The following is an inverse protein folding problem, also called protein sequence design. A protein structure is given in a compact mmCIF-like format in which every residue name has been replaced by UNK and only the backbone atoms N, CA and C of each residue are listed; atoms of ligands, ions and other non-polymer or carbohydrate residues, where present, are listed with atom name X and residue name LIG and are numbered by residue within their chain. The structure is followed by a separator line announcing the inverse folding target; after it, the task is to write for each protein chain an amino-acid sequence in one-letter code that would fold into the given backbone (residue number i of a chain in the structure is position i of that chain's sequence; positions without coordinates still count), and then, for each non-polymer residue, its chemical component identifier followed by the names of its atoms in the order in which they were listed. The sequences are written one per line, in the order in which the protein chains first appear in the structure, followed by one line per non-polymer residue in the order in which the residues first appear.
data_IF_077719689172
#
_entry.id   IF_077719689172
#
_cell.length_a   1.000
_cell.length_b   1.000
_cell.length_c   1.000
_cell.angle_alpha   90.00
_cell.angle_beta   90.00
_cell.angle_gamma   90.00
#
_symmetry.space_group_name_H-M   'P 1'
#
loop_
_entity.id
_entity.type
_entity.pdbx_description
1 polymer ?
#
# COMPACT_ATOMS: atom_id res chain seq x y z
N UNK A 1 -5.01 13.86 -0.15
CA UNK A 1 -5.97 12.61 0.59
C UNK A 1 -4.79 11.45 0.68
N UNK A 2 -4.63 10.56 1.49
CA UNK A 2 -3.91 9.74 1.79
C UNK A 2 -4.58 8.31 0.97
N UNK A 3 -6.10 8.16 1.23
CA UNK A 3 -6.46 6.51 0.90
C UNK A 3 -7.09 6.81 -0.29
N UNK A 4 -7.72 5.48 -0.98
CA UNK A 4 -8.29 6.23 -2.41
C UNK A 4 -9.99 5.39 -1.44
N UNK A 5 -11.22 5.60 -2.06
CA UNK A 5 -12.55 5.73 -1.69
C UNK A 5 -12.80 3.78 -1.07
N UNK A 6 -11.85 2.98 -2.12
CA UNK A 6 -11.69 1.95 -2.24
C UNK A 6 -11.00 1.05 -0.58
N UNK A 7 -10.31 2.09 -0.23
CA UNK A 7 -8.98 1.31 0.55
C UNK A 7 -9.93 2.19 1.59
N UNK A 8 -10.24 3.52 1.67
CA UNK A 8 -11.67 3.93 2.84
C UNK A 8 -12.27 3.18 3.33
N UNK A 9 -13.65 2.52 2.32
CA UNK A 9 -14.55 1.72 2.07
C UNK A 9 -13.95 -0.02 3.54
N UNK A 10 -12.80 -0.17 2.15
CA UNK A 10 -12.40 -1.35 3.20
C UNK A 10 -11.95 -1.14 4.30
N UNK A 11 -11.59 -0.29 5.02
CA UNK A 11 -10.86 0.26 6.31
C UNK A 11 -11.89 0.45 7.03
N UNK A 12 -13.17 1.37 7.18
CA UNK A 12 -14.12 1.53 7.79
C UNK A 12 -14.87 -0.03 7.68
N UNK A 13 -14.48 -0.76 7.03
CA UNK A 13 -15.38 -1.81 7.45
C UNK A 13 -14.82 -3.39 8.08
N UNK A 14 -13.72 -2.48 8.71
CA UNK A 14 -13.22 -3.76 9.77
C UNK A 14 -13.35 -3.24 11.08
N UNK A 15 -13.22 -4.71 12.08
CA UNK A 15 -13.49 -4.24 13.73
C UNK A 15 -12.45 -3.29 14.24
N UNK A 16 -10.97 -3.24 13.54
CA UNK A 16 -10.55 -1.94 13.96
C UNK A 16 -9.86 -1.15 12.91
N UNK A 17 -10.65 -0.07 12.72
CA UNK A 17 -10.17 0.92 11.34
C UNK A 17 -8.61 1.60 11.02
N UNK A 18 -8.05 1.72 12.18
CA UNK A 18 -7.29 2.49 12.59
C UNK A 18 -5.95 1.95 12.32
N UNK A 19 -5.71 0.15 12.90
CA UNK A 19 -4.63 -0.66 12.55
C UNK A 19 -4.79 -0.91 11.31
N UNK A 20 -5.96 -0.75 10.29
CA UNK A 20 -5.84 -0.96 8.91
C UNK A 20 -5.45 -0.09 8.28
N UNK A 21 -6.07 1.48 8.36
CA UNK A 21 -5.36 2.17 7.84
C UNK A 21 -3.94 2.64 8.09
N UNK A 22 -3.05 2.26 9.34
CA UNK A 22 -1.96 2.11 9.58
C UNK A 22 -0.91 1.60 8.60
N UNK A 23 -1.58 0.16 8.93
CA UNK A 23 -1.12 -0.37 7.65
C UNK A 23 -1.23 -0.70 6.31
N UNK A 24 -1.78 0.17 5.60
CA UNK A 24 -2.18 0.46 4.27
C UNK A 24 -1.27 2.12 4.40
N UNK A 25 -0.69 2.91 5.23
CA UNK A 25 -0.04 3.82 5.13
C UNK A 25 1.57 3.94 4.88
N UNK A 26 1.74 2.65 5.98
CA UNK A 26 3.16 2.22 5.95
C UNK A 26 3.50 1.22 4.65
N UNK A 27 2.85 0.48 3.92
CA UNK A 27 2.50 -0.06 2.62
C UNK A 27 2.84 1.09 1.50
N UNK A 28 2.15 2.19 1.45
CA UNK A 28 2.43 2.80 0.63
C UNK A 28 3.62 3.56 0.70
N UNK A 29 4.02 4.06 2.07
CA UNK A 29 5.30 4.64 2.05
C UNK A 29 6.38 3.44 1.40
N UNK A 30 6.36 2.33 2.00
CA UNK A 30 7.21 1.35 1.26
C UNK A 30 7.07 1.43 0.04
N UNK A 31 6.19 1.40 -0.58
CA UNK A 31 6.06 1.08 -2.01
C UNK A 31 6.64 2.50 -3.16
N UNK A 32 6.72 3.59 -2.61
CA UNK A 32 6.72 4.40 -2.82
C UNK A 32 8.72 4.89 -2.44
N UNK A 33 9.08 4.75 -1.33
CA UNK A 33 10.44 4.73 -0.96
C UNK A 33 11.02 3.32 -2.39
N UNK A 34 10.82 2.42 -2.36
CA UNK A 34 10.92 1.24 -3.40
C UNK A 34 11.03 1.59 -4.74
N UNK A 35 10.00 2.50 -5.19
CA UNK A 35 9.97 2.94 -6.71
C UNK A 35 11.09 3.86 -6.70
N UNK A 36 11.40 4.99 -5.57
CA UNK A 36 12.35 6.00 -5.50
C UNK A 36 13.65 5.72 -5.63
N UNK A 37 13.85 4.09 -5.38
CA UNK A 37 15.09 3.74 -5.06
C UNK A 37 15.50 2.99 -6.08
N UNK A 38 15.05 2.29 -7.02
CA UNK A 38 15.14 2.08 -8.03
C UNK A 38 15.17 3.07 -9.74
N UNK A 39 15.38 4.82 -9.13
CA UNK A 39 15.76 5.37 -9.92
C UNK A 39 14.43 6.05 -10.92
N UNK A 40 13.51 5.97 -10.49
CA UNK A 40 11.95 6.50 -10.80
C UNK A 40 12.25 8.01 -10.24
N UNK A 41 12.37 9.49 -10.34
CA UNK A 41 12.70 10.71 -9.47
C UNK A 41 11.24 10.99 -9.39
N UNK A 42 10.32 10.92 -10.18
CA UNK A 42 9.13 11.86 -10.46
C UNK A 42 8.45 11.37 -9.57
N UNK A 43 7.63 12.58 -8.75
CA UNK A 43 6.88 12.60 -7.65
C UNK A 43 5.83 12.11 -7.31
N UNK A 44 5.07 10.83 -6.56
CA UNK A 44 4.21 9.84 -6.25
C UNK A 44 3.28 10.07 -5.92
N UNK A 45 2.36 10.44 -5.80
CA UNK A 45 0.98 11.05 -4.81
C UNK A 45 0.65 9.93 -3.97
N UNK A 46 0.29 9.70 -2.96
CA UNK A 46 -0.41 8.44 -2.00
C UNK A 46 -1.57 8.19 -2.57
N UNK A 47 -2.21 8.78 -3.03
CA UNK A 47 -3.91 8.44 -4.04
C UNK A 47 -3.75 7.93 -5.22
N UNK A 48 -2.59 8.00 -5.61
CA UNK A 48 -2.34 7.28 -7.06
C UNK A 48 -1.21 6.08 -6.67
N UNK A 49 -1.45 5.27 -5.37
CA UNK A 49 -1.13 3.77 -5.05
C UNK A 49 -2.43 3.56 -4.70
N UNK A 50 -2.92 2.51 -5.12
CA UNK A 50 -3.86 1.37 -4.28
C UNK A 50 -3.83 0.58 -3.34
N UNK A 51 -3.80 -0.08 -2.28
CA UNK A 51 -3.60 -1.23 -2.06
C UNK A 51 -5.08 -2.13 -1.07
N UNK A 52 -5.06 -3.38 -1.58
CA UNK A 52 -6.67 -4.00 -1.71
C UNK A 52 -6.49 -4.99 -1.09
N UNK A 53 -7.23 -6.40 -0.69
CA UNK A 53 -6.81 -7.40 -0.62
C UNK A 53 -7.35 -8.34 -1.54
N UNK A 54 -6.73 -9.72 -2.18
CA UNK A 54 -7.47 -10.52 -2.93
C UNK A 54 -8.30 -10.94 -2.43
N UNK A 55 -9.04 -12.24 -2.83
CA UNK A 55 -9.87 -13.11 -2.11
C UNK A 55 -9.58 -13.68 -0.59
N UNK A 56 -8.27 -13.88 -0.53
CA UNK A 56 -7.44 -14.68 0.18
C UNK A 56 -7.12 -13.71 1.87
N UNK A 57 -7.38 -12.12 1.36
CA UNK A 57 -6.96 -11.22 2.40
C UNK A 57 -5.58 -10.66 2.20
N UNK A 58 -5.06 -11.13 1.18
CA UNK A 58 -3.39 -10.83 0.93
C UNK A 58 -3.43 -9.71 0.20
N UNK A 59 -2.47 -8.79 1.14
CA UNK A 59 -2.29 -7.28 0.41
C UNK A 59 -1.90 -7.34 -1.04
N UNK A 60 -2.33 -6.94 -2.10
CA UNK A 60 -2.20 -6.59 -3.51
C UNK A 60 -2.31 -4.99 -3.68
N UNK A 61 -0.93 -4.38 -4.86
CA UNK A 61 -0.98 -3.60 -5.07
C UNK A 61 -1.92 -3.67 -6.54
N UNK A 62 -2.94 -2.90 -6.31
CA UNK A 62 -4.16 -2.89 -7.18
C UNK A 62 -4.23 -1.93 -8.37
N UNK A 63 -3.28 -0.78 -8.27
CA UNK A 63 -3.09 0.18 -8.92
C UNK A 63 -1.89 1.45 -8.31
N UNK A 64 -1.29 1.60 -9.65
CA UNK A 64 -0.25 2.73 -9.95
C UNK A 64 -0.36 3.09 -11.35
N UNK A 65 -0.62 4.59 -10.84
CA UNK A 65 -0.82 5.64 -12.36
C UNK A 65 0.36 5.37 -12.88
N UNK A 66 1.76 5.04 -12.53
CA UNK A 66 2.77 5.58 -13.77
C UNK A 66 3.83 4.18 -13.97
N UNK A 67 3.62 3.42 -13.75
CA UNK A 67 4.03 1.55 -13.64
C UNK A 67 3.08 0.62 -13.56
N UNK A 68 3.97 -0.72 -14.58
CA UNK A 68 3.37 -1.98 -14.46
C UNK A 68 3.25 -2.28 -13.01
N UNK A 69 2.14 -2.21 -12.24
CA UNK A 69 1.89 -2.12 -10.70
C UNK A 69 2.22 -3.37 -10.69
N UNK A 70 2.22 -4.27 -11.24
CA UNK A 70 1.87 -6.30 -11.15
C UNK A 70 3.64 -6.47 -10.66
N UNK A 71 4.48 -6.05 -10.49
CA UNK A 71 5.85 -5.82 -10.08
C UNK A 71 5.91 -5.84 -8.96
N UNK A 72 5.55 -4.70 -8.20
CA UNK A 72 5.59 -4.63 -7.00
C UNK A 72 4.32 -5.53 -5.98
N UNK A 73 5.72 -6.35 -5.15
CA UNK A 73 5.08 -7.10 -3.76
C UNK A 73 4.94 -6.30 -2.50
N UNK A 74 3.78 -6.99 -2.10
CA UNK A 74 3.86 -5.92 -0.58
C UNK A 74 3.25 -7.00 0.21
N UNK A 75 4.27 -6.57 1.91
CA UNK A 75 3.99 -7.16 3.09
C UNK A 75 3.32 -6.18 4.13
N UNK A 76 2.20 -6.51 5.27
CA UNK A 76 2.10 -5.86 6.22
C UNK A 76 1.69 -6.78 7.51
N UNK A 77 2.70 -5.54 8.41
CA UNK A 77 1.91 -6.08 9.81
C UNK A 77 2.01 -5.69 10.72
N UNK A 78 0.74 -5.80 11.63
CA UNK A 78 0.40 -4.71 12.23
C UNK A 78 0.61 -5.14 14.06
N UNK A 79 0.60 -4.92 14.90
CA UNK A 79 0.99 -4.97 15.99
C UNK A 79 0.84 -3.71 17.38
N UNK A 80 -0.74 -3.78 17.59
CA UNK A 80 -0.84 -2.86 18.64
C UNK A 80 -1.00 -1.29 17.90
N UNK A 81 0.44 -0.23 18.26
CA UNK A 81 0.51 0.69 17.86
C UNK A 81 1.61 0.91 16.92
N UNK A 82 1.81 -0.38 16.45
CA UNK A 82 3.01 -0.50 14.99
C UNK A 82 2.36 -0.94 14.06
N UNK A 83 2.99 -0.20 12.88
CA UNK A 83 2.62 -1.08 11.34
C UNK A 83 3.62 -1.07 11.01
N UNK A 84 3.88 -2.32 9.89
CA UNK A 84 5.47 -2.15 9.54
C UNK A 84 4.80 -2.86 7.77
N UNK A 85 5.43 -2.44 6.74
CA UNK A 85 5.12 -3.02 5.50
C UNK A 85 6.78 -3.13 4.87
N UNK A 86 6.74 -4.11 3.91
CA UNK A 86 7.96 -4.33 3.40
C UNK A 86 7.57 -4.50 2.08
N UNK A 87 8.29 -3.42 0.97
CA UNK A 87 7.80 -3.80 -0.72
C UNK A 87 8.79 -4.35 -1.06
N UNK A 88 8.58 -4.70 -2.23
CA UNK A 88 9.77 -5.72 -3.31
C UNK A 88 9.45 -5.46 -4.52
N UNK A 89 9.87 -4.63 -5.85
CA UNK A 89 9.78 -4.25 -7.17
C UNK A 89 10.77 -5.49 -7.41
N UNK A 90 10.17 -6.35 -8.61
CA UNK A 90 10.37 -7.26 -9.67
C UNK A 90 11.33 -6.48 -10.78
N UNK A 91 12.32 -7.14 -11.01
CA UNK A 91 12.70 -6.56 -12.91
C UNK A 91 12.83 -7.69 -13.51
#
# INVERSE_FOLDING_TARGET
KIFTNKETAYCDGKSNPSIHFAGRFSAKEAIKKCIYSSGYNKEIAFSKIEILPDSNGIPIVSFIDILDYKEIKVSIAHENDFAIAIAMFFL
#
